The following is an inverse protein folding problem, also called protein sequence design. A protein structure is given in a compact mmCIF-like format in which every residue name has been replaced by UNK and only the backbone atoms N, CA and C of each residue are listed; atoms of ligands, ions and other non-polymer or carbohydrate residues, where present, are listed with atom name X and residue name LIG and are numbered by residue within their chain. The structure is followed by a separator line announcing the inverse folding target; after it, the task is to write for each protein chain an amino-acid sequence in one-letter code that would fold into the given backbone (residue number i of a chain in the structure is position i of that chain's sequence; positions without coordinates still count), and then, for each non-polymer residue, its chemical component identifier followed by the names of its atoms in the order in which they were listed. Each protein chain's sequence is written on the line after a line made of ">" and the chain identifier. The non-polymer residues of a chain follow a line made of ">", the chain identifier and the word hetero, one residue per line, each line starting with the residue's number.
data_IF_723423313198
#
_entry.id   IF_723423313198
#
_cell.length_a   1.000
_cell.length_b   1.000
_cell.length_c   1.000
_cell.angle_alpha   90.00
_cell.angle_beta   90.00
_cell.angle_gamma   90.00
#
_symmetry.space_group_name_H-M   'P 1'
#
loop_
_entity.id
_entity.type
_entity.pdbx_description
1 polymer ?
#
# COMPACT_ATOMS: atom_id res chain seq x y z
N UNK A 1 -0.68 10.57 9.78
CA UNK A 1 -0.51 9.49 9.01
C UNK A 1 -1.93 8.52 8.65
N UNK A 2 -1.99 8.72 7.72
CA UNK A 2 -3.65 7.75 6.74
C UNK A 2 -2.77 6.24 6.81
N UNK A 3 -3.47 5.60 7.82
CA UNK A 3 -3.04 4.22 8.22
C UNK A 3 -4.54 3.75 6.83
N UNK A 4 -4.08 2.10 6.95
CA UNK A 4 -5.16 1.28 5.91
C UNK A 4 -6.21 0.36 6.98
N UNK A 5 -7.33 0.46 6.72
CA UNK A 5 -8.38 -0.01 7.85
C UNK A 5 -8.11 -2.09 6.84
N UNK A 6 -8.86 -2.85 7.30
CA UNK A 6 -8.81 -4.14 7.08
C UNK A 6 -9.61 -3.81 5.74
N UNK A 7 -10.69 -3.54 5.45
CA UNK A 7 -11.64 -3.32 4.40
C UNK A 7 -10.38 -2.47 2.95
N UNK A 8 -9.94 -1.76 3.13
CA UNK A 8 -8.92 -0.47 2.47
C UNK A 8 -7.98 -1.47 2.40
N UNK A 9 -6.73 -1.90 3.15
CA UNK A 9 -6.13 -2.95 2.53
C UNK A 9 -6.36 -3.99 1.90
N UNK A 10 -7.84 -4.41 2.01
CA UNK A 10 -8.11 -5.76 1.23
C UNK A 10 -8.02 -5.10 -0.01
N UNK A 11 -8.90 -4.28 -0.56
CA UNK A 11 -8.76 -3.64 -2.01
C UNK A 11 -7.57 -3.23 -2.23
N UNK A 12 -6.53 -2.75 -1.65
CA UNK A 12 -5.20 -2.07 -2.19
C UNK A 12 -4.42 -3.30 -2.49
N UNK A 13 -4.77 -4.93 -1.97
CA UNK A 13 -4.19 -5.81 -2.45
C UNK A 13 -4.88 -6.55 -3.39
N UNK A 14 -6.10 -6.03 -3.75
CA UNK A 14 -6.39 -6.23 -4.91
C UNK A 14 -6.41 -5.45 -6.46
N UNK A 15 -6.03 -4.36 -5.49
CA UNK A 15 -5.54 -3.13 -6.99
C UNK A 15 -3.99 -3.33 -6.99
N UNK A 16 -3.33 -3.79 -6.43
CA UNK A 16 -1.91 -4.15 -6.21
C UNK A 16 -1.92 -5.15 -7.28
N UNK A 17 -2.72 -6.28 -7.28
CA UNK A 17 -2.34 -7.58 -7.65
C UNK A 17 -3.09 -7.43 -9.37
N UNK A 18 -3.74 -6.55 -9.52
CA UNK A 18 -4.73 -6.32 -10.83
C UNK A 18 -3.27 -5.93 -11.87
N UNK A 19 -3.69 -6.25 -13.35
CA UNK A 19 -2.68 -5.84 -14.60
C UNK A 19 -2.97 -4.59 -15.01
N UNK A 20 -3.76 -3.74 -14.71
CA UNK A 20 -3.83 -3.13 -15.21
C UNK A 20 -5.26 -2.14 -13.89
N UNK A 21 -5.72 -0.84 -14.47
CA UNK A 21 -6.97 0.24 -13.68
C UNK A 21 -7.98 -0.41 -13.57
N UNK A 22 -8.89 -1.01 -12.56
CA UNK A 22 -10.06 -1.38 -12.39
C UNK A 22 -11.48 -0.69 -11.93
N UNK A 23 -12.54 -0.81 -12.39
CA UNK A 23 -13.39 -0.61 -12.29
C UNK A 23 -14.14 -1.01 -10.67
N UNK A 24 -14.97 0.10 -9.80
CA UNK A 24 -15.62 -0.30 -9.08
C UNK A 24 -16.09 -1.56 -9.02
N UNK A 25 -16.85 -2.06 -10.37
CA UNK A 25 -17.58 -2.86 -10.16
C UNK A 25 -16.78 -4.33 -11.25
N UNK A 26 -15.49 -4.37 -11.08
CA UNK A 26 -14.65 -5.52 -11.60
C UNK A 26 -13.65 -5.62 -10.35
N UNK A 27 -13.82 -4.58 -9.58
CA UNK A 27 -13.49 -4.73 -7.71
C UNK A 27 -13.94 -5.58 -7.12
N UNK A 28 -15.36 -5.10 -7.17
CA UNK A 28 -16.07 -6.12 -6.31
C UNK A 28 -16.32 -7.37 -6.93
N UNK A 29 -16.31 -7.99 -8.19
CA UNK A 29 -16.51 -9.25 -8.99
C UNK A 29 -15.15 -9.95 -8.03
N UNK A 30 -13.86 -8.91 -8.09
CA UNK A 30 -12.92 -9.62 -7.83
C UNK A 30 -12.85 -9.99 -6.09
N UNK A 31 -13.74 -9.45 -5.20
CA UNK A 31 -13.88 -9.85 -3.85
C UNK A 31 -15.49 -10.22 -3.51
N UNK A 32 -15.57 -11.34 -4.46
CA UNK A 32 -17.01 -12.25 -4.52
C UNK A 32 -17.47 -12.13 -2.98
N UNK A 33 -16.30 -13.25 -2.66
CA UNK A 33 -16.39 -13.60 -1.49
C UNK A 33 -16.34 -12.78 -0.11
N UNK A 34 -16.46 -11.89 -0.18
CA UNK A 34 -16.50 -10.75 1.02
C UNK A 34 -18.08 -10.29 0.90
N UNK A 35 -18.81 -10.68 -0.44
CA UNK A 35 -20.19 -10.06 -0.50
C UNK A 35 -20.87 -8.76 0.17
N UNK A 36 -19.68 -8.08 -0.87
CA UNK A 36 -19.65 -6.14 -0.28
C UNK A 36 -21.17 -6.29 -1.68
N UNK A 37 -21.63 -4.82 -1.18
CA UNK A 37 -22.17 -3.76 -2.47
C UNK A 37 -21.24 -3.02 -2.65
N UNK A 38 -21.93 -2.90 -4.35
CA UNK A 38 -21.13 -1.91 -5.04
C UNK A 38 -20.95 -0.65 -4.15
N UNK A 39 -21.87 0.44 -3.57
CA UNK A 39 -21.83 1.07 -2.39
C UNK A 39 -20.80 1.12 -2.11
N UNK A 40 -20.82 -0.20 -1.02
CA UNK A 40 -19.54 0.14 -0.11
C UNK A 40 -18.17 0.43 -0.90
N UNK A 41 -17.78 -0.41 -2.06
CA UNK A 41 -16.48 -0.64 -2.74
C UNK A 41 -16.56 0.88 -3.13
N UNK A 42 -17.27 1.91 -3.46
CA UNK A 42 -17.56 3.27 -4.09
C UNK A 42 -16.98 3.93 -2.60
N UNK A 43 -17.38 3.61 -1.46
CA UNK A 43 -17.21 4.12 -0.31
C UNK A 43 -15.68 3.72 0.41
N UNK A 44 -14.78 2.52 -0.09
CA UNK A 44 -13.88 2.59 0.60
C UNK A 44 -13.13 3.05 -0.88
N UNK A 45 -13.40 3.31 -1.87
CA UNK A 45 -12.35 4.01 -3.34
C UNK A 45 -12.16 5.25 -2.67
N UNK A 46 -13.31 6.00 -2.35
CA UNK A 46 -13.25 7.51 -1.99
C UNK A 46 -12.09 7.96 -1.02
N UNK A 47 -12.68 6.80 0.23
CA UNK A 47 -11.30 7.53 1.55
C UNK A 47 -9.93 6.76 0.93
N UNK A 48 -9.90 6.02 0.00
CA UNK A 48 -8.52 5.65 -0.42
C UNK A 48 -8.13 6.90 -0.92
N UNK A 49 -8.71 6.95 -2.15
CA UNK A 49 -8.31 8.28 -2.95
C UNK A 49 -8.18 9.60 -2.01
N UNK A 50 -8.93 10.04 -1.24
CA UNK A 50 -8.86 11.09 -0.21
C UNK A 50 -7.47 10.85 0.46
N UNK A 51 -7.22 9.87 1.60
CA UNK A 51 -5.95 9.42 2.14
C UNK A 51 -4.56 9.56 1.01
N UNK A 52 -4.55 9.53 -0.38
CA UNK A 52 -3.90 9.51 -1.37
C UNK A 52 -3.21 7.99 -1.71
N UNK A 53 -3.48 6.71 -1.72
CA UNK A 53 -3.47 6.01 -2.05
C UNK A 53 -4.09 5.44 -3.27
N UNK A 54 -4.94 5.98 -4.38
CA UNK A 54 -5.26 5.10 -5.53
C UNK A 54 -5.62 6.94 -6.17
N UNK A 55 -5.94 6.64 -7.50
CA UNK A 55 -6.10 7.75 -8.48
C UNK A 55 -7.05 7.03 -9.09
N UNK A 56 -7.66 7.85 -9.81
CA UNK A 56 -8.86 7.49 -10.86
C UNK A 56 -8.48 8.11 -12.23
N UNK A 57 -8.82 7.64 -13.17
CA UNK A 57 -8.77 7.78 -14.90
C UNK A 57 -10.45 9.05 -15.01
N UNK A 58 -10.66 8.93 -16.24
CA UNK A 58 -12.13 9.96 -16.54
C UNK A 58 -12.87 8.71 -17.50
N UNK A 59 -12.72 7.18 -17.36
CA UNK A 59 -13.27 6.89 -18.21
C UNK A 59 -14.73 6.85 -17.49
N UNK A 60 -15.57 6.10 -18.22
CA UNK A 60 -16.84 5.62 -18.19
C UNK A 60 -17.12 3.97 -18.27
N UNK A 61 -17.17 3.49 -17.53
CA UNK A 61 -17.06 3.78 -15.98
C UNK A 61 -15.76 4.08 -15.32
N UNK A 62 -15.24 4.90 -14.27
CA UNK A 62 -14.21 5.39 -14.30
C UNK A 62 -13.65 4.07 -13.42
N UNK A 63 -12.31 4.10 -13.72
CA UNK A 63 -11.29 2.88 -13.41
C UNK A 63 -10.36 3.56 -12.44
N UNK A 64 -9.90 2.81 -11.25
CA UNK A 64 -8.69 3.08 -10.12
C UNK A 64 -7.92 2.15 -10.05
N UNK A 65 -6.71 2.71 -9.99
CA UNK A 65 -5.21 1.95 -9.71
C UNK A 65 -4.09 2.69 -8.90
N UNK A 66 -3.48 2.04 -8.24
CA UNK A 66 -2.56 2.46 -6.93
C UNK A 66 -1.96 3.54 -7.57
N UNK A 67 -1.66 4.69 -6.64
CA UNK A 67 -1.02 5.61 -7.04
C UNK A 67 0.72 5.40 -7.00
N UNK A 68 0.80 4.37 -6.26
CA UNK A 68 2.61 3.89 -6.01
C UNK A 68 2.26 2.78 -5.74
N UNK A 69 3.43 1.72 -6.22
CA UNK A 69 3.50 0.52 -5.56
C UNK A 69 3.31 0.09 -4.47
N UNK A 70 3.25 -1.24 -4.67
CA UNK A 70 3.39 -2.14 -2.97
C UNK A 70 4.39 -1.83 -2.41
N UNK A 71 5.61 -1.56 -2.98
CA UNK A 71 7.27 -1.58 -2.25
C UNK A 71 6.87 0.04 -2.19
N UNK A 72 6.66 0.56 -2.45
CA UNK A 72 6.73 2.51 -2.58
C UNK A 72 6.01 2.58 -1.32
N UNK A 73 4.60 1.93 -1.06
CA UNK A 73 3.84 2.14 -0.11
C UNK A 73 4.57 1.81 1.13
N UNK A 74 5.14 0.44 1.14
CA UNK A 74 5.59 -0.24 2.75
C UNK A 74 6.88 0.55 3.01
N UNK A 75 8.14 1.30 1.81
CA UNK A 75 8.56 1.95 2.60
C UNK A 75 8.25 3.45 2.95
N UNK A 76 7.32 3.87 2.16
CA UNK A 76 6.68 4.73 2.94
C UNK A 76 5.76 4.77 4.52
N UNK A 77 5.47 3.76 4.63
CA UNK A 77 5.37 3.10 5.93
C UNK A 77 6.40 2.92 6.98
N UNK A 78 7.53 2.32 6.42
CA UNK A 78 8.47 2.18 7.46
C UNK A 78 9.03 3.41 7.72
N UNK A 79 9.61 4.65 6.87
CA UNK A 79 9.74 5.75 6.91
C UNK A 79 9.08 6.20 8.12
N UNK A 80 7.71 6.22 7.97
CA UNK A 80 6.73 7.05 9.10
C UNK A 80 6.88 6.43 10.23
N UNK A 81 6.89 4.81 10.70
CA UNK A 81 7.27 4.54 11.86
C UNK A 81 8.70 4.74 12.31
N UNK A 82 9.52 4.84 11.69
CA UNK A 82 10.60 5.26 11.95
C UNK A 82 10.87 6.63 12.75
N UNK A 83 10.00 7.67 12.02
CA UNK A 83 10.01 8.86 12.70
C UNK A 83 9.08 8.71 13.88
N UNK A 84 8.37 8.54 14.46
CA UNK A 84 7.86 8.20 15.93
C UNK A 84 8.21 7.56 16.56
N UNK A 85 9.76 6.73 16.83
CA UNK A 85 10.48 5.85 17.44
C UNK A 85 10.69 6.60 18.17
N UNK A 86 10.82 8.39 18.85
CA UNK A 86 11.71 8.46 19.85
C UNK A 86 13.33 8.79 19.69
N UNK A 87 13.37 6.91 19.89
CA UNK A 87 15.23 7.30 19.10
C UNK A 87 15.31 6.93 18.38
N UNK A 88 15.61 7.37 16.67
CA UNK A 88 15.86 6.73 15.58
C UNK A 88 16.86 5.63 15.19
N UNK A 89 17.93 6.33 15.88
CA UNK A 89 19.34 5.18 15.92
C UNK A 89 18.83 3.73 17.02
N UNK A 90 18.34 3.90 18.23
CA UNK A 90 18.18 3.14 18.39
C UNK A 90 17.02 1.80 17.84
N UNK A 91 16.19 2.13 17.23
CA UNK A 91 15.25 1.74 16.53
C UNK A 91 15.88 1.28 15.43
N UNK A 92 16.91 1.79 14.48
CA UNK A 92 17.36 1.48 13.21
C UNK A 92 18.34 0.32 13.55
N UNK A 93 19.28 0.02 14.90
CA UNK A 93 20.49 -0.67 15.27
C UNK A 93 19.31 -2.15 15.55
N UNK A 94 18.04 -1.96 16.44
CA UNK A 94 17.11 -3.04 16.58
C UNK A 94 16.89 -3.76 15.33
N UNK A 95 16.51 -2.78 13.92
CA UNK A 95 15.39 -3.28 13.17
C UNK A 95 16.99 -4.30 12.45
N UNK A 96 18.20 -3.76 12.27
CA UNK A 96 19.21 -3.71 11.55
C UNK A 96 19.60 -5.37 12.03
N UNK A 97 19.66 -5.39 13.31
CA UNK A 97 19.76 -6.55 13.89
C UNK A 97 19.21 -7.86 14.00
N UNK A 98 17.90 -7.59 13.56
CA UNK A 98 16.74 -8.71 13.01
C UNK A 98 16.60 -9.00 11.62
N UNK A 99 17.65 -8.35 10.40
CA UNK A 99 17.65 -8.81 9.53
C UNK A 99 18.51 -10.25 8.97
N UNK A 100 17.92 -10.93 8.55
CA UNK A 100 19.15 -12.38 7.86
C UNK A 100 20.21 -11.69 7.14
N UNK A 101 20.81 -12.74 7.26
CA UNK A 101 22.49 -12.59 6.18
C UNK A 101 22.24 -11.77 5.08
N UNK A 102 21.53 -12.46 3.86
CA UNK A 102 20.99 -12.21 2.93
C UNK A 102 20.45 -10.24 2.67
N UNK A 103 19.50 -10.27 3.79
CA UNK A 103 18.96 -8.71 3.38
C UNK A 103 20.43 -8.12 4.14
N UNK A 104 21.14 -8.15 4.83
CA UNK A 104 22.04 -7.36 5.47
C UNK A 104 23.34 -7.49 4.45
N UNK A 105 23.85 -8.26 3.18
CA UNK A 105 24.61 -7.99 2.31
C UNK A 105 23.49 -7.25 1.30
N UNK A 106 22.61 -7.39 0.85
CA UNK A 106 21.58 -6.44 0.54
C UNK A 106 21.87 -5.23 0.63
N UNK A 107 21.59 -5.24 1.96
CA UNK A 107 21.29 -3.53 2.80
C UNK A 107 23.16 -2.46 2.28
N UNK A 108 23.77 -3.37 2.49
CA UNK A 108 25.23 -2.93 2.41
C UNK A 108 25.48 -2.97 0.98
N UNK A 109 25.04 -3.54 0.09
CA UNK A 109 25.07 -3.07 -1.78
C UNK A 109 24.45 -1.97 -1.75
N UNK A 110 23.39 -1.68 -1.04
CA UNK A 110 22.50 -0.19 -1.62
C UNK A 110 22.61 0.90 -0.77
N UNK A 111 23.65 0.54 0.44
CA UNK A 111 23.77 2.17 0.94
C UNK A 111 25.63 2.39 0.22
N UNK A 112 26.35 1.15 -0.20
CA UNK A 112 27.54 1.82 -1.18
C UNK A 112 26.60 2.16 -2.66
N UNK A 113 25.72 1.95 -3.08
CA UNK A 113 25.41 2.69 -4.53
C UNK A 113 25.05 4.47 -3.89
N UNK A 114 24.27 4.49 -2.77
CA UNK A 114 24.17 5.71 -2.88
C UNK A 114 24.76 6.73 -2.55
#
# INVERSE_FOLDING_TARGET
>A
MASLGELERTVMDRLWSASGPVSAAELREGLADRGLALTTVHTVLTRLEQKGFVVHDEARPRRFRPRATREEHAAELMHEVLGQAGDRQAALARFVGGVDADEARLLRELLDRG
#
